data_IF_293974665673
#
_entry.id   IF_293974665673
#
_cell.length_a   1.000
_cell.length_b   1.000
_cell.length_c   1.000
_cell.angle_alpha   90.00
_cell.angle_beta   90.00
_cell.angle_gamma   90.00
#
_symmetry.space_group_name_H-M   'P 1'
#
loop_
_entity.id
_entity.type
_entity.pdbx_description
1 polymer ?
#
# COMPACT_ATOMS: atom_id res chain seq x y z
N UNK A 1 55.94 -42.10 41.21
CA UNK A 1 54.97 -40.59 40.25
C UNK A 1 53.71 -40.64 40.36
N UNK A 2 52.44 -40.42 41.49
CA UNK A 2 51.12 -40.62 41.37
C UNK A 2 50.72 -39.17 40.45
N UNK A 3 50.06 -39.58 39.27
CA UNK A 3 48.66 -38.64 38.83
C UNK A 3 47.72 -38.11 38.93
N UNK A 4 47.89 -37.08 39.67
CA UNK A 4 46.92 -35.95 40.06
C UNK A 4 45.33 -36.02 39.23
N UNK A 5 44.14 -36.91 39.26
CA UNK A 5 43.34 -36.82 38.87
C UNK A 5 42.59 -35.46 39.19
N UNK A 6 42.64 -34.56 37.72
CA UNK A 6 42.00 -33.09 38.20
C UNK A 6 40.72 -33.47 37.85
N UNK A 7 39.75 -33.68 38.95
CA UNK A 7 38.30 -33.17 38.83
C UNK A 7 38.11 -31.85 37.96
N UNK A 8 37.27 -32.27 36.81
CA UNK A 8 36.65 -31.42 35.78
C UNK A 8 35.08 -31.04 36.63
N UNK A 9 35.36 -29.63 36.86
CA UNK A 9 34.20 -29.22 37.73
C UNK A 9 33.12 -29.35 36.44
N UNK A 10 31.87 -29.49 36.82
CA UNK A 10 30.88 -29.61 35.78
C UNK A 10 30.65 -28.09 35.43
N UNK A 11 30.25 -28.11 34.51
CA UNK A 11 29.59 -26.57 33.25
C UNK A 11 28.52 -25.98 33.70
N UNK A 12 28.34 -24.82 34.27
CA UNK A 12 27.55 -24.16 34.77
C UNK A 12 26.23 -24.66 33.74
N UNK A 13 24.82 -24.45 34.41
CA UNK A 13 23.60 -25.29 33.96
C UNK A 13 23.46 -24.13 32.75
N UNK A 14 22.91 -23.92 31.88
CA UNK A 14 22.38 -23.64 30.51
C UNK A 14 21.38 -23.00 31.14
N UNK A 15 21.59 -21.34 30.99
CA UNK A 15 20.29 -21.00 31.55
C UNK A 15 19.40 -20.77 30.63
N UNK A 16 18.01 -21.70 31.54
CA UNK A 16 16.99 -22.15 31.07
C UNK A 16 16.12 -20.90 30.24
N UNK A 17 16.44 -20.08 31.40
CA UNK A 17 15.86 -18.73 30.77
C UNK A 17 16.63 -17.73 30.04
N UNK A 18 17.65 -18.12 28.92
CA UNK A 18 18.61 -17.39 28.25
C UNK A 18 17.40 -16.62 27.22
N UNK A 19 16.38 -15.39 27.55
CA UNK A 19 15.89 -14.37 26.92
C UNK A 19 14.03 -14.77 26.62
N UNK A 20 13.50 -14.64 27.50
CA UNK A 20 12.28 -14.70 26.68
C UNK A 20 12.12 -14.03 25.40
N UNK A 21 11.77 -14.79 24.34
CA UNK A 21 11.60 -14.63 22.78
C UNK A 21 10.96 -13.40 23.01
N UNK A 22 11.59 -11.91 22.73
CA UNK A 22 11.09 -10.79 22.61
C UNK A 22 10.28 -11.00 21.41
N UNK A 23 10.55 -11.38 20.24
CA UNK A 23 9.89 -10.91 18.94
C UNK A 23 8.47 -12.10 19.09
N UNK A 24 8.44 -13.20 19.96
CA UNK A 24 7.57 -13.52 20.02
C UNK A 24 6.20 -13.43 20.62
N UNK A 25 6.75 -12.42 21.85
CA UNK A 25 5.67 -11.36 22.12
C UNK A 25 5.05 -10.43 21.25
N UNK A 26 5.68 -9.96 20.69
CA UNK A 26 5.44 -8.66 19.73
C UNK A 26 4.60 -9.23 18.49
N UNK A 27 4.79 -10.79 18.04
CA UNK A 27 4.12 -10.90 16.46
C UNK A 27 3.58 -12.55 17.13
N UNK A 28 2.52 -12.98 18.62
CA UNK A 28 1.51 -13.80 18.37
C UNK A 28 0.72 -14.57 17.81
N UNK A 29 0.64 -13.47 17.25
CA UNK A 29 -0.54 -14.85 15.69
C UNK A 29 0.34 -15.23 14.67
N UNK A 30 1.76 -15.32 14.74
CA UNK A 30 2.52 -15.84 13.59
C UNK A 30 2.28 -14.81 12.74
N UNK A 31 2.98 -15.18 11.05
CA UNK A 31 2.81 -14.62 10.18
C UNK A 31 1.46 -14.52 9.19
N UNK A 32 0.63 -15.58 9.27
CA UNK A 32 -0.64 -15.25 8.49
C UNK A 32 -1.09 -14.34 9.58
N UNK A 33 -1.50 -14.78 10.49
CA UNK A 33 -2.16 -14.43 11.67
C UNK A 33 -1.93 -12.75 12.16
N UNK A 34 -0.60 -12.33 11.92
CA UNK A 34 -0.21 -11.17 12.33
C UNK A 34 -0.85 -10.50 10.94
N UNK A 35 -0.16 -10.34 9.44
CA UNK A 35 -0.63 -10.34 8.40
C UNK A 35 -2.75 -10.16 8.22
N UNK A 36 -3.37 -10.57 8.98
CA UNK A 36 -4.30 -10.99 9.06
C UNK A 36 -5.25 -9.46 9.95
N UNK A 37 -4.38 -9.36 11.14
CA UNK A 37 -4.51 -8.50 11.87
C UNK A 37 -3.98 -7.12 11.43
N UNK A 38 -3.24 -6.99 10.65
CA UNK A 38 -2.81 -5.47 9.78
C UNK A 38 -4.00 -5.23 8.89
N UNK A 39 -4.25 -6.29 8.23
CA UNK A 39 -5.46 -5.96 6.87
C UNK A 39 -6.76 -5.40 7.84
N UNK A 40 -7.08 -5.76 9.36
CA UNK A 40 -8.15 -5.55 9.73
C UNK A 40 -7.92 -4.41 10.49
N UNK A 41 -6.88 -4.11 10.82
CA UNK A 41 -6.89 -2.75 11.36
C UNK A 41 -6.50 -1.48 10.34
N UNK A 42 -5.77 -1.58 9.16
CA UNK A 42 -6.23 -0.93 7.98
C UNK A 42 -7.38 -0.45 7.66
N UNK A 43 -8.46 -1.60 7.03
CA UNK A 43 -9.33 -1.47 6.66
C UNK A 43 -10.76 -1.06 7.98
N UNK A 44 -10.18 -0.82 9.46
CA UNK A 44 -10.89 -0.72 10.53
C UNK A 44 -10.44 1.27 10.66
N UNK A 45 -9.22 0.96 10.17
CA UNK A 45 -8.39 2.79 9.89
C UNK A 45 -9.49 3.34 9.13
N UNK A 46 -9.14 2.98 7.75
CA UNK A 46 -9.94 3.09 6.75
C UNK A 46 -11.34 4.02 6.64
N UNK A 47 -11.98 2.83 7.12
CA UNK A 47 -13.54 3.23 7.92
C UNK A 47 -14.13 4.04 9.05
N UNK A 48 -12.86 4.47 9.67
CA UNK A 48 -13.57 5.32 10.77
C UNK A 48 -12.82 6.28 10.55
N UNK A 49 -12.24 7.00 9.85
CA UNK A 49 -11.36 8.00 9.53
C UNK A 49 -10.95 8.00 7.87
N UNK A 50 -11.46 7.68 6.57
CA UNK A 50 -11.64 7.87 5.71
C UNK A 50 -12.74 7.53 4.98
N UNK A 51 -13.48 6.61 5.07
CA UNK A 51 -14.18 6.16 3.71
C UNK A 51 -15.44 7.55 3.77
N UNK A 52 -16.29 7.72 5.30
CA UNK A 52 -16.97 8.36 5.64
C UNK A 52 -16.99 9.71 5.95
N UNK A 53 -15.52 10.02 5.45
CA UNK A 53 -15.17 11.67 5.15
C UNK A 53 -16.06 12.47 4.50
N UNK A 54 -16.88 13.33 4.92
CA UNK A 54 -16.96 14.29 3.85
C UNK A 54 -16.52 14.78 2.34
N UNK A 55 -17.30 14.69 1.51
CA UNK A 55 -16.25 14.53 0.06
C UNK A 55 -15.61 15.70 0.02
N UNK A 56 -16.02 17.02 0.10
CA UNK A 56 -15.17 17.91 0.16
C UNK A 56 -14.27 18.59 1.24
N UNK A 57 -13.81 17.49 2.25
CA UNK A 57 -13.08 18.03 3.27
C UNK A 57 -11.45 17.84 2.37
N UNK A 58 -11.21 16.23 1.44
CA UNK A 58 -10.53 16.52 0.73
C UNK A 58 -10.36 16.48 -0.52
N UNK A 59 -10.97 17.61 -1.08
CA UNK A 59 -11.52 18.10 -2.39
C UNK A 59 -10.09 18.42 -3.17
N UNK A 60 -8.88 18.95 -2.43
CA UNK A 60 -8.06 19.15 -3.87
C UNK A 60 -7.54 17.94 -4.90
N UNK A 61 -6.85 16.54 -3.91
CA UNK A 61 -6.76 15.93 -4.90
C UNK A 61 -7.99 14.67 -5.30
N UNK A 62 -8.94 14.70 -4.18
CA UNK A 62 -9.73 13.69 -4.40
C UNK A 62 -11.06 14.56 -5.90
N UNK A 63 -11.12 15.86 -5.85
CA UNK A 63 -11.48 16.10 -6.69
C UNK A 63 -10.80 15.85 -8.28
N UNK A 64 -10.00 16.30 -8.36
CA UNK A 64 -8.99 16.25 -9.94
C UNK A 64 -9.41 15.25 -9.80
N UNK A 65 -8.72 14.16 -9.09
CA UNK A 65 -9.10 12.52 -9.90
C UNK A 65 -10.40 11.75 -10.30
N UNK A 66 -10.89 12.39 -9.32
CA UNK A 66 -12.67 11.76 -9.20
C UNK A 66 -13.48 12.36 -11.37
N UNK A 67 -12.62 14.09 -11.14
CA UNK A 67 -13.45 14.59 -12.45
C UNK A 67 -12.61 14.18 -13.26
N UNK A 68 -11.36 13.88 -13.34
CA UNK A 68 -10.37 13.15 -14.56
C UNK A 68 -11.03 11.93 -15.25
N UNK A 69 -11.30 11.22 -14.23
CA UNK A 69 -11.92 9.70 -14.18
C UNK A 69 -13.26 9.51 -14.70
N UNK A 70 -14.09 10.65 -14.30
CA UNK A 70 -15.63 10.91 -14.92
C UNK A 70 -16.10 11.58 -16.42
N UNK A 71 -14.50 12.09 -16.94
CA UNK A 71 -14.35 13.17 -17.86
C UNK A 71 -13.92 11.97 -19.02
N UNK A 72 -13.05 11.01 -18.36
CA UNK A 72 -12.91 9.82 -19.27
C UNK A 72 -13.92 8.92 -19.79
N UNK A 73 -15.21 8.72 -18.85
CA UNK A 73 -16.06 8.21 -19.14
C UNK A 73 -16.92 8.59 -20.16
N UNK A 74 -16.91 10.17 -20.78
CA UNK A 74 -17.72 10.89 -21.40
C UNK A 74 -16.76 10.75 -22.73
N UNK A 75 -15.72 10.03 -22.87
CA UNK A 75 -14.67 9.76 -23.82
C UNK A 75 -13.81 11.56 -23.99
N UNK A 76 -13.98 12.18 -23.13
CA UNK A 76 -13.32 13.71 -23.43
C UNK A 76 -12.14 13.64 -23.31
N UNK A 77 -11.58 13.31 -23.95
CA UNK A 77 -9.37 13.25 -24.01
C UNK A 77 -8.67 15.04 -24.22
N UNK A 78 -8.51 15.64 -22.75
CA UNK A 78 -8.55 17.11 -23.45
C UNK A 78 -7.19 17.30 -22.56
N UNK A 79 -6.85 16.68 -21.59
CA UNK A 79 -5.48 17.15 -20.82
C UNK A 79 -5.93 16.65 -19.24
N UNK A 80 -5.05 15.46 -18.62
CA UNK A 80 -4.79 15.42 -17.67
C UNK A 80 -4.16 16.71 -16.46
N UNK A 81 -4.96 17.48 -15.77
CA UNK A 81 -4.04 18.57 -14.95
C UNK A 81 -3.39 18.02 -13.76
N UNK A 82 -2.92 16.82 -13.65
CA UNK A 82 -2.33 16.20 -12.66
C UNK A 82 -1.57 15.17 -13.22
N UNK A 83 -0.48 14.92 -12.88
CA UNK A 83 0.55 13.80 -13.31
C UNK A 83 0.22 12.07 -13.19
N UNK A 84 -1.06 11.79 -12.36
CA UNK A 84 -1.44 11.11 -11.43
C UNK A 84 -2.26 9.76 -12.70
N UNK A 85 -1.70 9.53 -13.57
CA UNK A 85 -1.90 8.82 -14.39
C UNK A 85 -2.38 7.60 -14.34
N UNK A 86 -1.93 6.62 -13.50
CA UNK A 86 -2.43 5.60 -13.14
C UNK A 86 -3.33 5.19 -11.90
N UNK A 87 -3.52 6.58 -10.85
CA UNK A 87 -4.32 6.40 -10.17
C UNK A 87 -6.10 6.98 -11.54
N UNK A 88 -5.40 7.67 -12.22
CA UNK A 88 -7.12 8.37 -12.86
C UNK A 88 -7.47 7.07 -13.59
N UNK A 89 -6.58 6.15 -14.24
CA UNK A 89 -7.08 5.61 -14.95
C UNK A 89 -7.42 4.00 -14.24
N UNK A 90 -7.22 3.88 -13.17
CA UNK A 90 -7.30 2.89 -11.92
C UNK A 90 -8.86 3.25 -11.11
N UNK A 91 -9.15 4.32 -10.83
CA UNK A 91 -10.05 4.93 -10.62
C UNK A 91 -11.49 4.93 -11.84
N UNK A 92 -11.20 5.18 -13.13
CA UNK A 92 -11.76 5.25 -14.07
C UNK A 92 -12.47 4.10 -14.60
N UNK A 93 -11.57 2.83 -14.78
CA UNK A 93 -11.89 1.38 -14.83
C UNK A 93 -12.80 1.12 -13.29
N UNK A 94 -12.75 1.79 -12.39
CA UNK A 94 -12.89 1.31 -11.44
C UNK A 94 -14.45 1.62 -11.34
N UNK A 95 -14.63 2.97 -11.92
CA UNK A 95 -16.26 3.23 -11.75
C UNK A 95 -17.23 2.26 -12.86
N UNK A 96 -16.23 1.83 -14.17
CA UNK A 96 -16.95 1.48 -15.34
C UNK A 96 -17.27 0.08 -14.39
N UNK A 97 -16.46 -0.55 -14.28
CA UNK A 97 -17.07 -1.84 -12.89
C UNK A 97 -18.01 -1.64 -12.26
N UNK A 98 -17.83 -0.90 -11.36
CA UNK A 98 -18.94 -0.45 -10.49
C UNK A 98 -20.43 -0.44 -11.14
N UNK A 99 -20.26 0.51 -12.09
CA UNK A 99 -21.83 0.95 -12.94
C UNK A 99 -21.94 -0.28 -13.84
N UNK A 100 -21.21 -1.27 -13.87
CA UNK A 100 -21.42 -2.69 -14.77
C UNK A 100 -22.54 -3.73 -13.86
N UNK A 101 -21.93 -3.68 -13.16
CA UNK A 101 -22.53 -4.35 -11.74
C UNK A 101 -23.72 -3.62 -10.94
N UNK A 102 -24.03 -2.18 -11.29
CA UNK A 102 -25.07 -1.59 -11.08
C UNK A 102 -24.95 -1.24 -9.68
N UNK A 103 -23.59 -0.94 -8.99
CA UNK A 103 -23.33 -0.45 -7.66
C UNK A 103 -23.06 0.99 -7.85
N UNK A 104 -23.06 1.33 -8.48
CA UNK A 104 -22.33 2.81 -9.32
C UNK A 104 -23.13 3.65 -10.05
N UNK A 105 -24.42 4.58 -9.85
CA UNK A 105 -25.48 5.56 -10.62
C UNK A 105 -24.77 6.47 -11.61
N UNK A 106 -24.09 7.18 -11.39
CA UNK A 106 -22.82 8.05 -12.15
C UNK A 106 -21.47 7.73 -12.24
N UNK A 107 -21.54 6.84 -13.57
CA UNK A 107 -20.18 6.76 -13.47
C UNK A 107 -19.14 7.60 -14.69
N UNK A 108 -19.90 8.52 -15.26
CA UNK A 108 -19.43 9.40 -16.35
C UNK A 108 -20.24 11.15 -15.78
N UNK A 109 -18.92 11.71 -16.22
CA UNK A 109 -19.13 13.46 -16.03
C UNK A 109 -20.61 14.51 -16.45
N UNK A 110 -21.17 13.39 -17.73
CA UNK A 110 -22.52 14.24 -17.92
C UNK A 110 -23.55 13.40 -17.49
N UNK A 111 -22.93 12.64 -16.95
CA UNK A 111 -24.45 11.83 -15.59
C UNK A 111 -24.44 12.70 -14.13
N UNK A 112 -24.11 13.44 -14.08
CA UNK A 112 -23.76 14.20 -12.43
C UNK A 112 -25.12 14.78 -12.57
N UNK A 113 -25.91 15.00 -11.71
CA UNK A 113 -26.96 15.90 -11.27
C UNK A 113 -26.64 17.38 -11.62
N UNK A 114 -27.35 18.28 -11.93
CA UNK A 114 -26.99 19.84 -12.06
C UNK A 114 -26.62 20.21 -10.07
N UNK A 115 -25.71 20.93 -10.34
CA UNK A 115 -25.14 21.62 -9.07
C UNK A 115 -26.57 23.06 -8.88
N UNK A 116 -27.39 23.48 -9.31
CA UNK A 116 -28.82 23.66 -8.88
C UNK A 116 -29.79 23.11 -8.30
N UNK A 117 -29.34 21.92 -8.25
CA UNK A 117 -29.89 21.25 -7.22
C UNK A 117 -28.98 20.13 -6.66
N UNK A 118 -28.13 21.02 -5.61
CA UNK A 118 -28.04 20.85 -4.45
C UNK A 118 -27.44 19.38 -3.52
N UNK A 119 -28.90 18.88 -3.08
CA UNK A 119 -29.40 17.75 -2.58
C UNK A 119 -28.60 15.93 -3.64
N UNK A 120 -29.19 16.28 -4.69
CA UNK A 120 -28.82 15.19 -5.74
C UNK A 120 -27.62 15.35 -6.12
N UNK A 121 -26.63 16.90 -6.41
CA UNK A 121 -25.51 16.84 -6.72
C UNK A 121 -24.50 16.01 -5.34
N UNK A 122 -24.84 16.68 -4.05
CA UNK A 122 -23.44 16.34 -2.94
C UNK A 122 -24.23 14.52 -2.88
N UNK A 123 -25.09 14.01 -3.14
CA UNK A 123 -25.35 12.71 -3.01
C UNK A 123 -24.39 11.75 -4.12
N UNK A 124 -24.09 11.99 -5.61
CA UNK A 124 -23.79 11.88 -6.44
C UNK A 124 -22.10 12.19 -6.17
N UNK A 125 -22.10 13.38 -5.97
CA UNK A 125 -20.38 13.48 -5.52
C UNK A 125 -19.94 12.59 -4.23
N UNK A 126 -20.74 12.25 -3.30
CA UNK A 126 -20.36 11.29 -1.85
C UNK A 126 -20.00 10.05 -2.48
N UNK A 127 -21.48 9.84 -3.35
CA UNK A 127 -21.06 7.90 -4.24
C UNK A 127 -19.76 7.85 -4.63
N UNK A 128 -19.63 8.97 -5.74
CA UNK A 128 -18.26 8.52 -6.87
C UNK A 128 -17.26 8.78 -5.95
N UNK A 129 -16.90 10.11 -4.81
CA UNK A 129 -15.40 10.34 -4.26
C UNK A 129 -15.42 8.73 -3.40
N UNK A 130 -16.69 8.11 -2.57
CA UNK A 130 -16.71 6.93 -1.91
C UNK A 130 -16.05 5.47 -2.62
N UNK A 131 -16.39 5.62 -3.53
CA UNK A 131 -15.98 4.43 -4.45
C UNK A 131 -14.55 4.53 -5.06
N UNK A 132 -14.42 5.87 -5.57
CA UNK A 132 -13.09 6.09 -5.63
C UNK A 132 -11.93 6.06 -4.59
N UNK A 133 -12.46 6.21 -3.28
CA UNK A 133 -11.41 6.40 -1.98
C UNK A 133 -11.42 4.82 -1.42
N UNK A 134 -12.10 3.81 -1.96
CA UNK A 134 -11.77 2.19 -2.13
C UNK A 134 -10.61 2.49 -3.08
N UNK A 135 -10.05 2.14 -3.84
CA UNK A 135 -9.01 2.22 -4.66
C UNK A 135 -8.20 2.55 -3.88
N UNK A 136 -8.14 3.98 -3.44
CA UNK A 136 -6.64 4.60 -2.38
C UNK A 136 -6.66 3.35 -1.37
N UNK A 137 -7.63 2.66 -1.17
CA UNK A 137 -7.20 1.73 -0.10
C UNK A 137 -6.73 0.49 -0.50
N UNK A 138 -7.66 0.44 -1.89
CA UNK A 138 -7.10 -1.46 -1.83
C UNK A 138 -5.95 -1.09 -2.66
N UNK A 139 -5.39 -0.12 -3.30
CA UNK A 139 -4.11 -0.08 -3.47
C UNK A 139 -3.04 0.36 -2.68
N UNK A 140 -3.40 0.74 -1.51
CA UNK A 140 -2.41 0.93 -0.47
C UNK A 140 -2.31 -0.87 0.33
N UNK A 141 -3.27 -1.44 0.44
CA UNK A 141 -3.82 -2.61 0.97
C UNK A 141 -2.57 -3.44 -0.06
N UNK A 142 -2.53 -3.64 -1.22
CA UNK A 142 -1.83 -4.31 -2.05
C UNK A 142 -0.39 -4.06 -1.96
N UNK A 143 0.09 -2.99 -1.59
CA UNK A 143 1.30 -2.54 -1.58
C UNK A 143 1.87 -2.76 -0.04
N UNK A 144 1.07 -2.65 0.89
CA UNK A 144 1.58 -3.88 2.63
C UNK A 144 1.73 -4.83 2.02
N UNK A 145 1.12 -5.58 1.42
CA UNK A 145 0.69 -7.43 1.15
C UNK A 145 2.56 -7.43 0.39
N UNK A 146 3.08 -6.62 -1.03
CA UNK A 146 4.12 -6.36 -1.82
C UNK A 146 5.33 -6.35 -0.89
N UNK A 147 5.27 -5.18 0.20
CA UNK A 147 6.13 -4.67 1.15
C UNK A 147 6.23 -6.07 1.73
N UNK A 148 5.30 -6.95 2.50
CA UNK A 148 5.73 -7.82 3.43
C UNK A 148 6.22 -9.14 2.69
N UNK A 149 5.79 -9.45 1.49
CA UNK A 149 6.60 -10.18 0.73
C UNK A 149 7.90 -9.95 0.20
N UNK A 150 8.54 -8.97 0.27
CA UNK A 150 9.82 -8.22 -0.01
C UNK A 150 10.44 -8.43 1.34
N UNK A 151 9.92 -7.80 2.53
CA UNK A 151 10.72 -7.93 3.36
C UNK A 151 10.66 -9.30 3.62
N UNK A 152 9.81 -10.09 4.07
CA UNK A 152 9.93 -11.65 3.97
C UNK A 152 11.37 -12.51 3.12
N UNK A 153 11.60 -11.55 2.75
CA UNK A 153 12.42 -12.31 1.05
C UNK A 153 13.71 -11.30 1.21
N UNK A 154 14.19 -10.30 2.15
CA UNK A 154 15.26 -9.83 2.11
C UNK A 154 15.97 -9.83 3.72
N UNK A 155 14.94 -10.01 5.14
CA UNK A 155 15.05 -10.54 6.49
C UNK A 155 14.96 -11.65 6.58
N UNK A 156 16.11 -12.75 7.08
CA UNK A 156 16.26 -14.00 7.34
C UNK A 156 15.10 -14.18 8.10
N UNK A 157 14.65 -13.31 9.37
CA UNK A 157 13.61 -13.74 10.53
C UNK A 157 11.97 -13.05 10.11
N UNK A 158 11.26 -13.61 9.63
CA UNK A 158 9.90 -13.25 9.30
C UNK A 158 9.41 -12.44 10.30
N UNK A 159 9.14 -12.62 11.76
CA UNK A 159 8.95 -11.54 12.71
C UNK A 159 9.69 -10.07 12.36
N UNK A 160 10.23 -9.95 12.21
CA UNK A 160 11.55 -9.03 12.00
C UNK A 160 10.64 -8.36 10.44
N UNK A 161 10.11 -9.21 9.62
CA UNK A 161 9.36 -8.72 8.59
C UNK A 161 8.05 -8.09 8.90
N UNK A 162 7.64 -8.85 9.82
CA UNK A 162 6.26 -8.63 9.99
C UNK A 162 5.83 -7.15 10.44
N UNK A 163 7.07 -6.79 11.52
CA UNK A 163 7.28 -5.57 12.37
C UNK A 163 7.54 -4.63 11.43
N UNK A 164 8.39 -4.93 10.27
CA UNK A 164 8.49 -4.03 9.36
C UNK A 164 7.38 -3.75 8.70
N UNK A 165 6.44 -4.44 7.88
CA UNK A 165 5.54 -4.40 7.90
C UNK A 165 4.17 -3.62 8.50
N UNK A 166 4.24 -4.10 9.82
CA UNK A 166 3.35 -3.36 10.83
C UNK A 166 3.82 -1.80 10.81
N UNK A 167 4.79 -1.32 11.08
CA UNK A 167 5.44 -0.08 10.67
C UNK A 167 5.53 1.08 9.52
N UNK A 168 5.36 0.14 8.41
CA UNK A 168 5.18 0.60 6.78
C UNK A 168 3.65 0.37 6.52
N UNK A 169 2.70 -0.16 7.30
CA UNK A 169 1.09 -0.02 7.08
C UNK A 169 1.15 0.97 7.85
N UNK A 170 1.62 1.08 9.04
CA UNK A 170 0.89 2.58 10.17
C UNK A 170 2.06 3.61 9.90
N UNK A 171 2.50 3.50 9.15
CA UNK A 171 3.40 4.75 8.36
C UNK A 171 2.37 5.89 8.17
N UNK A 172 3.11 6.95 8.20
CA UNK A 172 1.75 8.28 8.02
C UNK A 172 1.85 8.53 6.60
N UNK A 173 2.88 7.67 5.85
CA UNK A 173 2.98 8.23 4.40
C UNK A 173 1.73 7.20 4.23
N UNK A 174 1.60 5.55 4.72
CA UNK A 174 0.20 4.90 3.70
C UNK A 174 -1.10 5.13 4.87
N UNK A 175 -0.89 5.73 5.90
CA UNK A 175 -2.21 6.09 6.50
C UNK A 175 -2.95 7.51 6.05
N UNK A 176 -2.18 8.07 5.92
CA UNK A 176 -2.99 9.10 5.25
C UNK A 176 -3.35 8.99 3.66
N UNK A 177 -2.52 8.17 2.90
CA UNK A 177 -2.67 7.97 1.11
C UNK A 177 -3.73 6.88 1.36
N UNK A 178 -3.74 6.11 1.92
CA UNK A 178 -4.97 4.83 2.23
C UNK A 178 -6.24 5.68 2.08
N UNK A 179 -6.52 6.88 2.45
CA UNK A 179 -7.35 7.58 2.69
C UNK A 179 -8.14 8.75 1.52
N UNK A 180 -6.44 9.33 0.68
CA UNK A 180 -7.16 10.28 0.07
C UNK A 180 -6.45 9.71 -1.15
N UNK A 181 -6.92 9.86 -2.26
CA UNK A 181 -6.47 9.83 -3.62
C UNK A 181 -5.27 10.49 -4.12
N UNK A 182 -4.14 9.98 -3.53
CA UNK A 182 -2.55 10.66 -3.89
C UNK A 182 -1.59 9.48 -4.72
N UNK A 183 -0.82 10.67 -5.93
CA UNK A 183 0.23 9.82 -6.58
C UNK A 183 1.23 9.43 -5.86
N UNK A 184 1.54 10.18 -4.39
CA UNK A 184 2.77 10.04 -4.16
C UNK A 184 3.14 8.63 -3.27
N UNK A 185 2.21 7.99 -2.65
CA UNK A 185 2.07 6.47 -2.77
C UNK A 185 2.43 5.85 -3.79
N UNK A 186 1.50 5.75 -4.31
CA UNK A 186 2.11 4.65 -5.43
C UNK A 186 3.54 5.09 -6.17
N UNK A 187 3.77 6.38 -6.56
CA UNK A 187 5.65 6.28 -6.92
C UNK A 187 6.01 5.97 -5.63
N UNK A 188 6.10 6.31 -4.64
CA UNK A 188 7.21 6.24 -3.22
C UNK A 188 7.05 4.63 -2.79
N UNK A 189 6.49 3.93 -3.22
CA UNK A 189 6.19 2.38 -2.94
C UNK A 189 6.54 1.97 -4.11
N UNK A 190 6.28 1.79 -5.05
CA UNK A 190 7.39 1.14 -6.43
C UNK A 190 8.56 1.58 -6.37
N UNK A 191 9.16 3.06 -6.25
CA UNK A 191 10.29 3.03 -5.87
C UNK A 191 11.11 2.36 -4.65
N UNK A 192 10.26 2.45 -3.63
CA UNK A 192 10.79 1.73 -2.78
C UNK A 192 10.69 0.40 -2.95
N UNK A 193 10.42 -0.46 -3.55
CA UNK A 193 10.05 -1.97 -4.28
C UNK A 193 11.15 -2.35 -5.06
N UNK A 194 11.14 -1.40 -6.08
CA UNK A 194 12.79 -1.23 -7.01
C UNK A 194 13.36 -1.78 -6.33
N UNK A 195 14.15 -0.55 -5.21
CA UNK A 195 15.41 -0.65 -3.91
C UNK A 195 15.49 -2.09 -3.73
N UNK A 196 14.55 -2.46 -3.20
CA UNK A 196 14.08 -3.91 -2.38
C UNK A 196 14.38 -4.98 -3.06
N UNK A 197 13.85 -4.89 -4.50
CA UNK A 197 14.63 -6.02 -5.52
C UNK A 197 16.26 -5.86 -5.63
N UNK A 198 16.72 -4.34 -6.36
CA UNK A 198 17.55 -4.55 -6.16
C UNK A 198 18.53 -5.02 -5.49
N UNK A 199 18.46 -4.56 -3.45
CA UNK A 199 19.24 -4.95 -2.95
C UNK A 199 18.82 -6.66 -2.39
N UNK A 200 17.95 -7.23 -2.73
CA UNK A 200 18.33 -8.78 -3.11
C UNK A 200 18.72 -9.38 -3.60
N UNK A 201 18.77 -8.59 -5.36
CA UNK A 201 19.17 -9.15 -6.30
C UNK A 201 21.22 -8.94 -5.89
N UNK A 202 21.55 -7.59 -5.74
CA UNK A 202 22.85 -7.86 -4.86
C UNK A 202 23.16 -9.19 -4.16
N UNK A 203 22.17 -9.32 -2.84
CA UNK A 203 23.03 -10.75 -2.39
C UNK A 203 22.95 -11.31 -2.80
N UNK A 204 22.21 -11.99 -3.35
CA UNK A 204 22.60 -13.20 -4.25
C UNK A 204 22.82 -13.51 -5.91
N UNK A 205 23.85 -14.48 -5.60
CA UNK A 205 24.03 -15.01 -7.07
C UNK A 205 22.86 -15.83 -8.20
N UNK A 206 22.09 -15.21 -8.68
CA UNK A 206 20.78 -16.27 -9.66
C UNK A 206 20.83 -15.53 -10.90
N UNK A 207 20.59 -16.90 -12.04
CA UNK A 207 19.97 -16.73 -13.00
C UNK A 207 19.05 -15.97 -13.55
N UNK A 208 18.40 -15.24 -12.45
CA UNK A 208 17.14 -14.66 -12.70
C UNK A 208 17.79 -12.67 -12.88
N UNK A 209 18.70 -12.92 -12.29
CA UNK A 209 19.54 -11.14 -12.08
C UNK A 209 19.16 -10.28 -13.16
N UNK A 210 19.07 -10.28 -14.23
CA UNK A 210 18.65 -9.58 -15.52
C UNK A 210 17.40 -9.21 -15.29
N UNK A 211 16.41 -9.97 -15.21
CA UNK A 211 14.98 -9.88 -15.09
C UNK A 211 14.52 -9.20 -14.12
N UNK A 212 15.01 -9.40 -12.99
CA UNK A 212 14.82 -8.72 -11.72
C UNK A 212 15.30 -7.41 -11.94
N UNK A 213 16.69 -6.85 -12.54
CA UNK A 213 16.79 -5.57 -12.72
C UNK A 213 16.30 -5.07 -13.67
N UNK A 214 15.92 -5.60 -14.92
CA UNK A 214 14.96 -5.26 -15.34
C UNK A 214 13.09 -4.76 -15.07
N UNK A 215 12.91 -5.74 -13.90
CA UNK A 215 11.74 -5.26 -13.55
C UNK A 215 11.96 -4.12 -12.77
N UNK A 216 13.04 -4.07 -11.73
CA UNK A 216 13.26 -2.72 -10.76
C UNK A 216 13.52 -1.60 -11.73
N UNK A 217 14.11 -1.58 -12.99
CA UNK A 217 14.15 -0.38 -13.66
C UNK A 217 12.69 0.33 -14.50
N UNK A 218 11.90 -1.18 -14.51
CA UNK A 218 10.39 -0.26 -14.91
C UNK A 218 9.86 0.28 -13.54
N UNK A 219 9.37 -0.71 -12.60
CA UNK A 219 9.05 -0.08 -11.42
C UNK A 219 9.62 1.60 -11.48
N UNK A 220 11.33 1.78 -10.84
CA UNK A 220 10.88 3.38 -11.02
C UNK A 220 10.61 4.43 -12.52
N UNK A 221 10.36 3.72 -13.57
CA UNK A 221 10.04 4.85 -14.79
C UNK A 221 8.29 4.76 -14.13
N UNK A 222 7.75 3.77 -13.69
CA UNK A 222 6.08 3.66 -13.56
C UNK A 222 6.97 4.68 -12.05
N UNK A 223 7.03 5.02 -11.42
CA UNK A 223 7.21 5.99 -9.86
C UNK A 223 7.47 7.13 -10.76
N UNK A 224 8.33 7.51 -11.92
CA UNK A 224 8.56 8.88 -12.58
C UNK A 224 6.96 9.21 -13.04
N UNK A 225 6.64 8.30 -13.77
CA UNK A 225 5.27 8.85 -14.51
C UNK A 225 4.12 8.94 -13.86
N UNK A 226 4.05 8.19 -12.57
CA UNK A 226 2.86 8.84 -11.37
C UNK A 226 3.33 9.84 -10.57
N UNK A 227 4.11 9.92 -10.19
CA UNK A 227 4.88 11.77 -9.97
C UNK A 227 6.12 12.13 -10.06
N UNK A 228 6.81 13.15 -10.84
CA UNK A 228 8.24 12.92 -11.01
C UNK A 228 9.10 13.68 -9.82
N UNK A 229 8.55 13.59 -8.87
CA UNK A 229 9.35 14.21 -7.95
C UNK A 229 10.16 12.70 -6.67
N UNK A 230 9.81 11.42 -7.82
CA UNK A 230 10.25 10.44 -7.16
C UNK A 230 12.17 10.13 -7.00
N UNK A 231 12.66 10.56 -8.02
CA UNK A 231 14.05 10.00 -8.36
C UNK A 231 15.02 11.69 -8.28
N UNK A 232 14.15 12.71 -9.03
CA UNK A 232 14.68 14.22 -8.77
C UNK A 232 14.76 14.92 -7.73
#
# INVERSE_FOLDING_TARGET
>A
MAVSSTSLKPAPPVDQNAGIDAFARLTPFGWWGGLGVILVLLTASFLLAGYFLVYWRNADMDFMITYSALSLNDGRYVFFPHPAYFTILSVNRWFQFLHFIGLLDTSSLSAMPSASNGPAFDAAMTSVIRAARIVAWLTATAFVLVFAGLARLLVKDWRLALLGTFAFAFSGGIAVHMRALRSEMISGCVFAFALMILIMVARRGTNWRPALVGLAASLCVLALENKIHAIL
#
